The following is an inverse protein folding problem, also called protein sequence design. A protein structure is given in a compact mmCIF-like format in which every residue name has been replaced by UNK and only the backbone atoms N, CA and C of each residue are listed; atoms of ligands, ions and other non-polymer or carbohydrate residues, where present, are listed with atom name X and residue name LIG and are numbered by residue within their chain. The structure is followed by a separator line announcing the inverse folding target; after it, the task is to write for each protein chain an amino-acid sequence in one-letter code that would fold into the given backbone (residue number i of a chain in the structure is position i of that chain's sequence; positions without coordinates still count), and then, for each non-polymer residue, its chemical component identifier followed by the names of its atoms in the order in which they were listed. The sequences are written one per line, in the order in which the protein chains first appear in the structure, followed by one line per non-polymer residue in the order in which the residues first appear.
data_IF_558533021091
#
_entry.id   IF_558533021091
#
_cell.length_a   1.000
_cell.length_b   1.000
_cell.length_c   1.000
_cell.angle_alpha   90.00
_cell.angle_beta   90.00
_cell.angle_gamma   90.00
#
_symmetry.space_group_name_H-M   'P 1'
#
loop_
_entity.id
_entity.type
_entity.pdbx_description
1 polymer ?
#
# COMPACT_ATOMS: atom_id res chain seq x y z
N UNK A 1 21.18 -1.64 -46.99
CA UNK A 1 20.35 -1.43 -46.44
C UNK A 1 19.00 -1.18 -47.46
N UNK A 2 18.13 -2.51 -47.04
CA UNK A 2 16.79 -2.48 -47.52
C UNK A 2 16.00 -1.91 -46.72
N UNK A 3 15.13 -0.38 -47.01
CA UNK A 3 14.09 -0.27 -46.04
C UNK A 3 13.10 -0.87 -46.91
N UNK A 4 12.79 -2.18 -46.88
CA UNK A 4 11.61 -3.30 -47.21
C UNK A 4 9.96 -2.27 -46.64
N UNK A 5 9.57 -1.07 -47.08
CA UNK A 5 8.43 -0.69 -46.73
C UNK A 5 7.31 -1.98 -46.68
N UNK A 6 7.34 -2.33 -45.13
CA UNK A 6 6.56 -3.62 -45.16
C UNK A 6 4.76 -2.91 -45.55
N UNK A 7 4.26 -3.24 -46.38
CA UNK A 7 3.07 -2.62 -46.76
C UNK A 7 2.11 -2.93 -46.07
N UNK A 8 1.82 -3.47 -44.90
CA UNK A 8 1.08 -4.22 -43.64
C UNK A 8 0.60 -3.55 -43.16
N UNK A 9 -0.79 -3.02 -43.18
CA UNK A 9 -1.80 -2.47 -42.69
C UNK A 9 -0.93 -2.05 -40.79
N UNK A 10 -1.44 -1.11 -40.29
CA UNK A 10 -1.34 -1.15 -39.09
C UNK A 10 -1.49 -1.93 -37.91
N UNK A 11 -3.09 -2.63 -38.56
CA UNK A 11 -3.65 -4.13 -37.66
C UNK A 11 -2.67 -5.10 -38.23
N UNK A 12 -2.49 -5.29 -39.28
CA UNK A 12 -1.85 -6.87 -39.28
C UNK A 12 -0.20 -6.56 -38.81
N UNK A 13 0.52 -5.44 -38.49
CA UNK A 13 1.58 -5.72 -37.91
C UNK A 13 1.15 -5.82 -36.24
N UNK A 14 0.08 -4.81 -35.91
CA UNK A 14 0.03 -5.24 -34.51
C UNK A 14 -0.41 -6.89 -33.96
N UNK A 15 -1.11 -7.62 -35.02
CA UNK A 15 -1.35 -8.77 -35.06
C UNK A 15 -0.03 -9.76 -35.16
N UNK A 16 1.15 -9.64 -35.95
CA UNK A 16 2.00 -10.02 -36.31
C UNK A 16 2.87 -10.04 -34.81
N UNK A 17 2.98 -8.69 -33.72
CA UNK A 17 3.24 -8.28 -32.30
C UNK A 17 2.98 -9.63 -31.89
N UNK A 18 1.70 -9.50 -31.66
CA UNK A 18 0.79 -10.64 -30.67
C UNK A 18 0.85 -11.72 -30.95
N UNK A 19 1.18 -12.61 -32.18
CA UNK A 19 1.96 -13.70 -32.43
C UNK A 19 3.31 -14.04 -32.38
N UNK A 20 3.45 -12.57 -31.93
CA UNK A 20 5.26 -13.13 -31.86
C UNK A 20 5.41 -12.87 -30.45
N UNK A 21 4.82 -11.93 -29.89
CA UNK A 21 4.48 -12.45 -28.15
C UNK A 21 4.35 -13.55 -27.60
N UNK A 22 3.08 -14.31 -27.60
CA UNK A 22 2.80 -15.63 -28.17
C UNK A 22 3.72 -16.51 -28.43
N UNK A 23 5.03 -16.27 -29.20
CA UNK A 23 5.86 -16.86 -29.67
C UNK A 23 7.20 -17.40 -28.22
N UNK A 24 7.48 -16.02 -27.98
CA UNK A 24 7.98 -16.01 -26.99
C UNK A 24 8.08 -16.00 -25.88
N UNK A 25 6.46 -16.46 -24.93
CA UNK A 25 6.32 -16.85 -24.34
C UNK A 25 6.47 -18.43 -24.20
N UNK A 26 5.64 -18.77 -25.83
CA UNK A 26 6.11 -20.46 -25.78
C UNK A 26 7.23 -20.95 -25.58
N UNK A 27 8.54 -20.17 -25.93
CA UNK A 27 9.80 -20.69 -25.51
C UNK A 27 10.26 -20.26 -24.77
N UNK A 28 10.07 -19.24 -23.80
CA UNK A 28 10.50 -18.98 -22.39
C UNK A 28 8.92 -18.84 -21.16
N UNK A 29 8.31 -19.54 -20.72
CA UNK A 29 7.25 -19.60 -20.05
C UNK A 29 7.19 -18.18 -18.84
N UNK A 30 8.54 -17.92 -18.30
CA UNK A 30 8.75 -16.75 -17.64
C UNK A 30 9.44 -15.68 -18.18
N UNK A 31 9.38 -15.59 -19.36
CA UNK A 31 9.93 -14.42 -20.11
C UNK A 31 9.16 -13.33 -19.26
N UNK A 32 9.61 -11.79 -19.07
CA UNK A 32 9.52 -10.93 -18.52
C UNK A 32 9.07 -9.79 -19.28
N UNK A 33 8.59 -8.66 -19.47
CA UNK A 33 8.40 -7.63 -20.33
C UNK A 33 9.30 -6.78 -20.45
N UNK A 34 10.64 -6.93 -19.59
CA UNK A 34 12.09 -6.31 -19.93
C UNK A 34 12.61 -7.65 -21.19
N UNK A 35 12.71 -8.61 -20.92
CA UNK A 35 13.06 -9.57 -22.36
C UNK A 35 12.17 -9.49 -23.39
N UNK A 36 11.02 -9.42 -23.45
CA UNK A 36 9.95 -9.28 -24.49
C UNK A 36 10.07 -7.77 -25.22
N UNK A 37 10.34 -6.56 -24.76
CA UNK A 37 11.00 -5.09 -24.89
C UNK A 37 11.98 -5.51 -25.40
N UNK A 38 13.15 -6.06 -25.03
CA UNK A 38 14.18 -6.30 -25.71
C UNK A 38 14.37 -6.74 -26.87
N UNK A 39 13.76 -7.66 -27.25
CA UNK A 39 13.30 -8.84 -28.55
C UNK A 39 12.35 -7.41 -28.95
N UNK A 40 11.32 -6.70 -28.90
CA UNK A 40 10.66 -5.82 -29.68
C UNK A 40 11.14 -4.44 -29.66
N UNK A 41 12.35 -3.94 -29.51
CA UNK A 41 13.10 -2.95 -29.67
C UNK A 41 13.75 -3.04 -31.20
N UNK A 42 13.98 -3.88 -31.63
CA UNK A 42 14.20 -3.82 -33.57
C UNK A 42 13.09 -3.82 -33.78
N UNK A 43 12.03 -3.81 -33.55
CA UNK A 43 10.58 -3.15 -34.15
C UNK A 43 10.18 -2.06 -34.32
N UNK A 44 11.06 -1.01 -33.35
CA UNK A 44 10.82 0.18 -32.83
C UNK A 44 9.18 -0.24 -31.99
N UNK A 45 9.17 -1.27 -31.32
CA UNK A 45 7.97 -1.54 -30.38
C UNK A 45 8.06 -1.71 -28.83
N UNK A 46 7.14 -1.32 -27.87
CA UNK A 46 7.78 -1.87 -26.64
C UNK A 46 6.22 -2.27 -25.68
N UNK A 47 6.34 -2.53 -24.97
CA UNK A 47 4.64 -3.44 -23.88
C UNK A 47 5.18 -2.75 -22.34
N UNK A 48 4.25 -1.57 -21.91
CA UNK A 48 4.30 -1.14 -20.69
C UNK A 48 2.94 -1.29 -20.32
N UNK A 49 3.15 -1.77 -19.06
CA UNK A 49 1.66 -2.52 -18.23
C UNK A 49 0.38 -2.94 -18.93
N UNK A 50 0.71 -3.47 -19.93
CA UNK A 50 -0.11 -4.54 -20.71
C UNK A 50 -0.78 -3.88 -22.27
N UNK A 51 0.08 -2.64 -22.34
CA UNK A 51 0.22 -1.94 -23.38
C UNK A 51 1.18 -1.67 -24.30
N UNK A 52 0.86 -1.99 -25.54
CA UNK A 52 1.39 -2.36 -26.65
C UNK A 52 1.81 -0.64 -27.53
N UNK A 53 3.24 -0.49 -27.54
CA UNK A 53 3.14 0.84 -28.31
C UNK A 53 4.21 0.90 -29.11
N UNK A 54 3.73 1.15 -30.52
CA UNK A 54 4.57 1.43 -31.77
C UNK A 54 4.69 2.86 -32.52
N UNK A 55 5.54 3.61 -32.42
CA UNK A 55 5.61 4.79 -32.92
C UNK A 55 4.85 5.44 -31.80
N UNK A 56 3.49 6.03 -32.68
CA UNK A 56 2.77 7.64 -31.90
C UNK A 56 1.59 6.34 -31.95
N UNK A 57 1.00 4.82 -32.15
CA UNK A 57 0.47 4.46 -31.92
C UNK A 57 0.17 3.43 -30.41
N UNK A 58 -0.66 2.94 -30.08
CA UNK A 58 -1.29 2.37 -28.93
C UNK A 58 -2.32 2.05 -28.66
N UNK A 59 -1.61 0.08 -28.48
CA UNK A 59 -3.01 -0.60 -28.52
C UNK A 59 -3.05 -1.85 -27.57
N UNK A 60 -4.02 -1.81 -26.84
CA UNK A 60 -4.37 -2.80 -25.51
C UNK A 60 -4.07 -4.63 -25.82
N UNK A 61 -3.03 -5.16 -25.30
CA UNK A 61 -2.81 -6.37 -25.16
C UNK A 61 -3.65 -7.35 -25.16
N UNK A 62 -3.92 -8.49 -25.94
CA UNK A 62 -4.49 -9.06 -25.15
C UNK A 62 -4.70 -9.49 -23.82
N UNK A 63 -5.82 -9.71 -23.26
CA UNK A 63 -5.96 -9.39 -21.55
C UNK A 63 -4.81 -10.71 -21.14
N UNK A 64 -5.00 -11.89 -21.93
CA UNK A 64 -4.52 -13.19 -21.18
C UNK A 64 -3.05 -12.92 -21.35
N UNK A 65 -2.46 -12.49 -22.46
CA UNK A 65 -0.87 -11.82 -22.20
C UNK A 65 -0.59 -10.66 -21.37
N UNK A 66 -1.21 -10.18 -21.52
CA UNK A 66 -0.84 -8.87 -20.64
C UNK A 66 -1.02 -9.47 -19.28
N UNK A 67 -1.74 -10.13 -18.35
CA UNK A 67 -2.25 -10.81 -17.27
C UNK A 67 -0.48 -12.08 -17.14
N UNK A 68 -0.42 -12.62 -17.89
CA UNK A 68 1.05 -13.53 -18.52
C UNK A 68 2.26 -12.49 -17.96
N UNK A 69 2.47 -11.99 -18.40
CA UNK A 69 3.29 -10.90 -18.58
C UNK A 69 3.56 -10.07 -17.20
N UNK A 70 2.38 -9.61 -16.85
CA UNK A 70 2.52 -8.92 -15.67
C UNK A 70 2.58 -10.08 -13.97
N UNK A 71 2.00 -11.19 -14.41
CA UNK A 71 2.12 -12.12 -13.59
C UNK A 71 3.74 -12.55 -13.38
N UNK A 72 5.09 -13.06 -14.57
CA UNK A 72 6.23 -13.49 -14.96
C UNK A 72 6.80 -12.07 -14.24
N UNK A 73 6.22 -10.99 -14.23
CA UNK A 73 6.71 -9.40 -14.01
C UNK A 73 6.86 -9.60 -12.31
N UNK A 74 5.93 -10.27 -11.84
CA UNK A 74 5.70 -9.77 -10.79
C UNK A 74 6.69 -11.46 -9.99
N UNK A 75 7.13 -12.33 -10.57
CA UNK A 75 7.85 -13.62 -10.15
C UNK A 75 9.01 -13.17 -10.09
N UNK A 76 9.44 -12.38 -10.74
CA UNK A 76 10.93 -11.84 -11.32
C UNK A 76 11.40 -10.85 -10.18
N UNK A 77 11.02 -9.95 -9.88
CA UNK A 77 10.61 -9.26 -8.49
C UNK A 77 10.70 -9.53 -7.64
N UNK A 78 9.94 -11.08 -7.35
CA UNK A 78 9.79 -11.93 -5.90
C UNK A 78 11.15 -12.82 -6.09
N UNK A 79 11.65 -13.13 -7.22
CA UNK A 79 12.91 -13.89 -7.08
C UNK A 79 14.20 -12.82 -7.00
N UNK A 80 13.94 -11.87 -7.36
CA UNK A 80 15.29 -10.44 -6.97
C UNK A 80 15.17 -10.54 -5.36
N UNK A 81 14.44 -10.57 -4.72
CA UNK A 81 14.43 -10.62 -3.48
C UNK A 81 15.44 -11.85 -2.41
N UNK A 82 15.17 -13.15 -3.27
CA UNK A 82 16.63 -13.51 -3.08
C UNK A 82 16.01 -14.10 -1.53
N UNK A 83 14.64 -14.37 -1.06
CA UNK A 83 14.03 -14.99 -0.03
C UNK A 83 14.48 -16.53 -0.02
N UNK A 84 14.88 -17.10 0.90
CA UNK A 84 15.93 -17.81 1.68
C UNK A 84 14.92 -18.82 2.49
N UNK A 85 14.01 -18.20 3.09
CA UNK A 85 12.66 -18.63 3.92
C UNK A 85 11.60 -19.22 3.25
N UNK A 86 10.81 -19.55 3.58
CA UNK A 86 9.42 -19.59 3.22
C UNK A 86 8.65 -18.83 3.61
N UNK A 87 8.80 -18.38 5.11
CA UNK A 87 8.14 -17.20 5.31
C UNK A 87 8.06 -15.98 4.86
N UNK A 88 8.92 -15.74 4.36
CA UNK A 88 9.77 -14.52 3.51
C UNK A 88 8.92 -14.96 2.30
N UNK A 89 9.21 -15.76 1.22
CA UNK A 89 8.38 -16.10 0.03
C UNK A 89 6.76 -15.65 -0.11
N UNK A 90 6.39 -16.30 1.25
CA UNK A 90 4.91 -16.54 1.51
C UNK A 90 4.70 -15.07 1.54
N UNK A 91 5.25 -13.93 2.13
CA UNK A 91 4.75 -12.57 2.70
C UNK A 91 5.06 -11.55 1.21
N UNK A 92 6.38 -12.37 0.40
CA UNK A 92 6.29 -11.50 -0.73
C UNK A 92 4.77 -11.98 -1.60
N UNK A 93 4.98 -13.20 -2.00
CA UNK A 93 3.79 -13.01 -2.39
C UNK A 93 2.17 -12.57 -1.83
N UNK A 94 2.21 -12.79 -1.12
CA UNK A 94 1.01 -11.93 -0.37
C UNK A 94 1.53 -10.48 -0.60
N UNK A 95 2.37 -9.48 -0.72
CA UNK A 95 2.63 -8.19 -0.66
C UNK A 95 2.05 -8.18 -2.67
N UNK A 96 3.00 -8.84 -3.32
CA UNK A 96 2.97 -9.23 -4.97
C UNK A 96 1.43 -9.39 -5.70
N UNK A 97 0.99 -10.45 -4.22
CA UNK A 97 -0.62 -10.89 -5.12
C UNK A 97 -0.28 -11.84 -6.26
N UNK A 98 0.64 -12.63 -5.92
CA UNK A 98 0.79 -14.11 -6.45
C UNK A 98 0.29 -15.23 -6.31
N UNK A 99 -0.30 -16.11 -6.97
CA UNK A 99 -1.27 -17.43 -6.26
C UNK A 99 -0.27 -18.45 -6.85
N UNK A 100 0.32 -18.64 -7.33
CA UNK A 100 1.07 -19.69 -8.17
C UNK A 100 2.77 -19.67 -7.51
N UNK A 101 3.32 -20.52 -6.26
CA UNK A 101 4.56 -20.49 -5.55
C UNK A 101 5.21 -21.07 -5.69
N UNK A 102 4.52 -22.38 -6.48
CA UNK A 102 5.12 -23.46 -7.66
C UNK A 102 6.26 -22.87 -8.37
N UNK A 103 6.52 -21.46 -9.01
CA UNK A 103 7.26 -21.14 -9.93
C UNK A 103 8.28 -20.58 -9.29
N UNK A 104 8.39 -19.72 -8.18
CA UNK A 104 8.98 -19.31 -7.19
C UNK A 104 10.01 -19.73 -6.75
N UNK A 105 11.77 -19.69 -7.26
CA UNK A 105 12.54 -20.42 -6.51
C UNK A 105 13.05 -20.00 -4.93
N UNK A 106 13.45 -20.57 -4.46
CA UNK A 106 14.08 -20.26 -3.27
C UNK A 106 15.50 -20.52 -3.60
N UNK A 107 16.20 -18.88 -2.95
CA UNK A 107 17.90 -19.00 -3.15
C UNK A 107 18.39 -19.64 -1.79
N UNK A 108 19.65 -20.17 -2.62
CA UNK A 108 20.05 -21.15 -1.05
C UNK A 108 21.08 -20.12 -0.41
N UNK A 109 21.27 -18.94 -0.63
CA UNK A 109 21.99 -18.09 0.03
C UNK A 109 21.63 -16.80 0.31
N UNK A 110 21.91 -15.86 0.84
CA UNK A 110 21.39 -14.78 1.11
C UNK A 110 22.18 -13.55 0.39
N UNK A 111 21.74 -12.73 -0.03
CA UNK A 111 22.12 -11.72 -1.02
C UNK A 111 23.56 -11.06 0.04
N UNK A 112 25.01 -10.90 -0.90
CA UNK A 112 25.86 -10.18 0.27
C UNK A 112 25.30 -8.81 0.45
N UNK A 113 24.31 -7.88 -0.12
CA UNK A 113 23.82 -6.64 0.51
C UNK A 113 23.27 -7.04 1.24
N UNK A 114 22.43 -7.65 1.55
CA UNK A 114 21.86 -8.29 3.17
C UNK A 114 22.49 -8.18 4.54
N UNK A 115 23.76 -8.63 4.67
CA UNK A 115 24.77 -8.19 5.82
C UNK A 115 25.23 -6.57 5.77
N UNK A 116 24.87 -5.93 5.08
CA UNK A 116 24.92 -4.29 5.40
C UNK A 116 23.80 -4.18 5.63
N UNK A 117 22.55 -4.57 5.27
CA UNK A 117 21.25 -4.46 5.38
C UNK A 117 21.14 -4.44 6.99
N UNK A 118 20.94 -5.50 7.50
CA UNK A 118 20.91 -6.36 8.53
C UNK A 118 21.97 -4.96 9.71
N UNK A 119 23.31 -4.70 9.41
CA UNK A 119 24.46 -3.57 9.75
C UNK A 119 23.56 -2.07 10.21
N UNK A 120 22.88 -1.89 9.39
CA UNK A 120 22.12 -0.63 9.04
C UNK A 120 21.23 -0.39 10.24
N UNK A 121 20.19 -1.34 9.71
CA UNK A 121 18.98 -1.44 11.10
C UNK A 121 19.48 -1.94 12.32
N UNK A 122 20.98 -2.73 12.79
CA UNK A 122 21.00 -2.80 13.96
C UNK A 122 21.72 -1.50 14.73
N UNK A 123 22.47 -0.36 14.13
CA UNK A 123 22.90 0.70 14.13
C UNK A 123 21.71 1.97 14.56
N UNK A 124 20.16 1.64 13.34
CA UNK A 124 19.04 2.31 13.76
C UNK A 124 18.62 1.60 15.11
N UNK A 125 18.18 0.38 15.39
CA UNK A 125 17.82 -0.40 16.58
C UNK A 125 19.00 -0.12 18.30
N UNK A 126 19.68 -0.14 18.22
CA UNK A 126 20.80 0.15 18.68
C UNK A 126 20.63 1.88 19.23
N UNK A 127 20.23 2.41 18.86
CA UNK A 127 20.36 4.47 19.45
C UNK A 127 19.07 4.02 20.10
N UNK A 128 19.28 3.99 21.12
CA UNK A 128 18.63 4.05 22.29
C UNK A 128 17.51 5.55 22.93
N UNK A 129 18.62 6.82 21.49
CA UNK A 129 17.83 7.75 21.87
C UNK A 129 16.20 8.17 21.12
N UNK A 130 16.16 7.40 20.58
CA UNK A 130 15.07 7.39 19.22
C UNK A 130 13.74 7.02 20.20
N UNK A 131 12.80 7.65 19.71
CA UNK A 131 11.57 7.35 20.35
C UNK A 131 10.81 6.04 19.17
N UNK A 132 9.39 5.75 19.55
CA UNK A 132 9.02 4.97 18.10
C UNK A 132 8.50 5.27 17.36
N UNK A 133 8.17 6.94 17.17
CA UNK A 133 8.01 7.67 16.06
C UNK A 133 9.44 8.06 15.18
N UNK A 134 10.42 8.09 15.84
CA UNK A 134 11.52 8.56 15.19
C UNK A 134 12.52 7.49 14.88
N UNK A 135 12.05 6.18 15.49
CA UNK A 135 12.47 4.75 14.95
C UNK A 135 12.11 4.33 13.82
N UNK A 136 10.79 4.90 13.41
CA UNK A 136 10.40 4.24 12.26
C UNK A 136 10.27 5.02 11.41
N UNK A 137 10.19 6.56 11.56
CA UNK A 137 11.40 7.32 10.70
C UNK A 137 12.55 6.97 9.70
N UNK A 138 13.20 6.73 10.97
CA UNK A 138 14.83 6.24 10.58
C UNK A 138 14.72 5.05 9.55
N UNK A 139 13.57 3.73 9.96
CA UNK A 139 13.57 2.81 9.38
C UNK A 139 13.21 2.98 8.02
N UNK A 140 12.38 3.77 7.95
CA UNK A 140 11.90 4.03 6.34
C UNK A 140 12.62 5.74 5.50
N UNK A 141 13.28 6.06 6.23
CA UNK A 141 14.59 6.62 5.35
C UNK A 141 15.82 6.06 4.99
N UNK A 142 15.73 4.74 5.83
CA UNK A 142 16.86 3.79 5.31
C UNK A 142 16.11 2.46 4.13
N UNK A 143 14.73 3.36 3.61
CA UNK A 143 14.31 2.59 2.62
C UNK A 143 13.50 0.80 3.30
N UNK A 144 13.56 1.06 4.72
CA UNK A 144 12.88 -0.60 5.22
C UNK A 144 11.65 -0.22 5.30
N UNK A 145 10.41 -0.90 4.87
CA UNK A 145 9.22 -0.94 5.67
C UNK A 145 8.91 -2.27 6.80
N UNK A 146 8.60 -2.14 7.68
CA UNK A 146 8.38 -3.08 8.34
C UNK A 146 6.60 -3.58 8.14
N UNK A 147 6.62 -5.33 8.19
CA UNK A 147 5.40 -5.75 7.95
C UNK A 147 5.23 -6.98 8.66
N UNK A 148 4.32 -6.98 9.84
CA UNK A 148 4.05 -7.95 10.43
C UNK A 148 3.30 -9.29 9.54
N UNK A 149 3.44 -10.53 9.72
CA UNK A 149 2.82 -11.67 9.16
C UNK A 149 2.00 -11.75 10.26
N UNK A 150 1.02 -13.20 9.36
CA UNK A 150 -0.18 -13.79 10.60
C UNK A 150 0.50 -14.32 11.41
N UNK A 151 1.58 -15.22 11.02
CA UNK A 151 1.98 -15.82 11.97
C UNK A 151 2.61 -14.98 13.49
N UNK A 152 3.01 -13.51 13.52
CA UNK A 152 2.96 -12.74 14.19
C UNK A 152 4.33 -12.14 13.91
N UNK A 153 5.21 -13.38 12.81
CA UNK A 153 6.54 -12.71 12.64
C UNK A 153 6.68 -11.20 11.98
N UNK A 154 8.06 -10.45 12.24
CA UNK A 154 8.12 -9.16 11.64
C UNK A 154 9.06 -9.05 10.75
N UNK A 155 8.61 -8.48 9.53
CA UNK A 155 9.53 -9.08 9.04
C UNK A 155 10.22 -7.14 8.03
N UNK A 156 11.45 -6.95 7.66
CA UNK A 156 11.60 -5.51 7.18
C UNK A 156 11.97 -5.84 5.44
N UNK A 157 11.48 -5.20 5.08
CA UNK A 157 11.65 -5.21 3.36
C UNK A 157 12.00 -3.81 2.84
N UNK A 158 13.25 -4.33 1.93
CA UNK A 158 13.24 -3.03 1.04
C UNK A 158 13.05 -2.96 -0.15
N UNK A 159 12.56 -2.29 -0.68
CA UNK A 159 11.93 -2.56 -2.34
C UNK A 159 12.81 -2.51 -3.75
N UNK A 160 13.94 -1.19 -2.75
CA UNK A 160 14.96 -0.61 -3.58
C UNK A 160 15.35 -1.54 -4.01
N UNK A 161 16.36 -1.93 -2.84
CA UNK A 161 17.50 -3.13 -3.03
C UNK A 161 16.82 -4.70 -2.72
N UNK A 162 16.09 -5.02 -2.91
CA UNK A 162 15.24 -6.09 -2.98
C UNK A 162 16.03 -6.95 -2.26
N UNK A 163 15.84 -6.72 -0.91
CA UNK A 163 16.08 -7.48 0.36
C UNK A 163 14.95 -7.45 1.75
N UNK A 164 14.71 -8.88 1.85
CA UNK A 164 13.87 -9.02 2.89
C UNK A 164 14.39 -9.57 3.97
N UNK A 165 13.90 -9.26 5.33
CA UNK A 165 14.99 -9.79 6.21
C UNK A 165 14.09 -9.87 7.32
N UNK A 166 13.89 -10.79 8.11
CA UNK A 166 13.29 -11.80 9.67
C UNK A 166 14.24 -11.01 10.66
N UNK A 167 13.15 -10.11 11.30
CA UNK A 167 13.70 -9.20 12.44
C UNK A 167 14.14 -10.27 13.50
N UNK A 168 12.86 -10.98 13.60
CA UNK A 168 12.93 -12.17 14.70
C UNK A 168 14.23 -12.85 14.32
N UNK A 169 14.42 -13.42 13.21
CA UNK A 169 15.41 -14.45 13.57
C UNK A 169 17.00 -13.43 13.57
N UNK A 170 16.85 -12.48 13.22
CA UNK A 170 18.49 -11.78 13.11
C UNK A 170 18.40 -11.23 14.90
N UNK A 171 17.41 -11.50 15.74
CA UNK A 171 17.37 -11.20 16.94
C UNK A 171 17.22 -9.66 17.47
N UNK A 172 16.64 -9.02 16.52
CA UNK A 172 16.05 -7.97 17.07
C UNK A 172 15.61 -7.51 18.33
N UNK A 173 15.53 -6.43 18.77
CA UNK A 173 14.50 -6.20 20.00
C UNK A 173 13.15 -5.41 19.89
N UNK A 174 12.09 -5.84 19.28
CA UNK A 174 11.15 -6.27 18.70
C UNK A 174 9.93 -5.53 19.50
N UNK A 175 10.56 -5.08 20.78
CA UNK A 175 9.38 -4.28 21.91
C UNK A 175 9.65 -2.68 21.76
N UNK A 176 10.48 -1.91 20.64
CA UNK A 176 11.01 -0.65 20.40
C UNK A 176 9.87 -0.66 19.24
N UNK A 177 9.07 -1.78 18.82
CA UNK A 177 8.26 -1.47 17.72
C UNK A 177 6.54 -1.56 18.11
N UNK A 178 6.63 -1.71 19.22
CA UNK A 178 5.46 -1.89 19.39
C UNK A 178 5.08 -0.14 20.33
N UNK A 179 3.95 0.21 20.08
CA UNK A 179 3.34 1.70 20.49
C UNK A 179 2.71 1.25 21.47
N UNK A 180 4.08 1.91 22.17
CA UNK A 180 3.21 2.50 24.32
C UNK A 180 2.21 3.59 23.96
N UNK A 181 0.87 3.35 24.05
CA UNK A 181 0.01 5.02 24.32
C UNK A 181 0.72 5.45 25.35
N UNK A 182 1.52 6.93 25.55
CA UNK A 182 1.78 7.31 26.82
C UNK A 182 0.36 7.35 26.96
N UNK A 183 -0.04 7.07 28.15
CA UNK A 183 -1.05 7.31 29.31
C UNK A 183 -1.33 9.18 29.56
N UNK A 184 -1.80 9.65 28.72
CA UNK A 184 -2.20 11.05 29.67
C UNK A 184 -2.81 10.69 30.49
N UNK A 185 -2.40 10.95 31.76
CA UNK A 185 -2.59 11.20 33.32
C UNK A 185 -3.45 12.27 32.92
N UNK A 186 -5.07 11.98 32.65
CA UNK A 186 -6.15 13.26 32.77
C UNK A 186 -5.90 13.84 34.05
N UNK A 187 -5.97 14.86 34.13
CA UNK A 187 -5.78 15.80 35.39
C UNK A 187 -7.88 15.56 36.10
N UNK A 188 -7.62 15.11 36.77
CA UNK A 188 -8.60 14.85 37.41
C UNK A 188 -9.46 16.02 38.15
N UNK A 189 -10.62 15.83 36.54
CA UNK A 189 -11.57 17.24 36.48
C UNK A 189 -12.38 17.00 38.36
N UNK A 190 -11.90 17.93 39.29
CA UNK A 190 -12.50 17.74 40.22
C UNK A 190 -13.88 18.06 39.79
N UNK A 191 -15.04 17.84 40.24
CA UNK A 191 -16.49 18.17 40.05
C UNK A 191 -16.49 19.31 40.59
N UNK A 192 -17.38 20.38 40.60
CA UNK A 192 -17.64 21.67 41.41
C UNK A 192 -18.78 20.77 42.03
N UNK A 193 -18.71 21.18 43.32
CA UNK A 193 -20.17 21.04 44.25
C UNK A 193 -21.32 21.77 43.48
N UNK A 194 -22.68 21.15 43.67
CA UNK A 194 -23.95 21.97 43.45
C UNK A 194 -23.96 22.68 44.44
N UNK A 195 -24.26 24.25 44.04
CA UNK A 195 -25.12 25.01 45.32
C UNK A 195 -26.49 24.72 44.87
N UNK A 196 -27.06 24.36 45.78
CA UNK A 196 -28.50 24.42 45.74
C UNK A 196 -29.37 25.77 45.88
N UNK A 197 -30.21 25.75 44.60
CA UNK A 197 -31.37 26.89 44.54
C UNK A 197 -32.33 26.83 44.40
N UNK A 198 -33.47 26.92 45.37
CA UNK A 198 -34.61 26.74 45.56
C UNK A 198 -35.60 27.21 44.28
N UNK A 199 -37.17 26.66 44.09
CA UNK A 199 -37.80 26.68 43.36
C UNK A 199 -38.41 27.60 43.37
N UNK A 200 -39.38 28.48 41.72
CA UNK A 200 -40.46 29.12 41.63
C UNK A 200 -41.15 27.83 40.64
N UNK A 201 -42.56 27.92 40.71
CA UNK A 201 -43.84 27.38 40.34
C UNK A 201 -44.61 27.74 39.14
N UNK A 202 -44.55 26.77 38.42
CA UNK A 202 -45.73 27.22 37.06
C UNK A 202 -45.50 25.89 36.12
N UNK A 203 -46.34 24.69 36.01
CA UNK A 203 -47.63 24.62 36.09
C UNK A 203 -48.37 24.26 34.82
N UNK A 204 -47.68 23.13 34.75
CA UNK A 204 -48.84 21.73 33.43
C UNK A 204 -48.15 20.74 33.62
N UNK A 205 -48.89 19.79 33.50
CA UNK A 205 -48.70 18.67 33.67
C UNK A 205 -48.13 17.66 32.55
N UNK A 206 -47.38 15.99 32.78
CA UNK A 206 -46.43 15.91 32.02
C UNK A 206 -47.13 14.71 30.54
N UNK A 207 -46.97 14.64 29.94
CA UNK A 207 -47.01 13.36 29.06
C UNK A 207 -45.58 12.57 28.70
N UNK A 208 -45.36 11.45 29.75
CA UNK A 208 -46.04 10.34 29.47
C UNK A 208 -45.08 9.57 28.81
N UNK A 209 -44.00 8.89 28.87
CA UNK A 209 -43.27 7.88 28.87
C UNK A 209 -43.43 6.93 27.45
N UNK A 210 -42.40 6.88 26.72
CA UNK A 210 -41.86 5.36 26.47
C UNK A 210 -40.60 5.82 26.27
N UNK A 211 -39.36 5.16 26.76
CA UNK A 211 -39.28 3.45 27.43
C UNK A 211 -37.84 3.48 26.72
N UNK A 212 -36.77 2.86 27.65
CA UNK A 212 -35.87 2.25 26.69
C UNK A 212 -34.37 2.73 26.71
N UNK A 213 -33.70 2.20 27.97
CA UNK A 213 -32.35 2.30 27.99
C UNK A 213 -31.76 0.68 27.20
N UNK A 214 -30.75 1.38 26.32
CA UNK A 214 -29.53 0.99 26.35
C UNK A 214 -28.80 1.50 25.21
N UNK A 215 -27.19 2.02 26.21
CA UNK A 215 -26.27 2.00 25.13
C UNK A 215 -26.04 1.96 24.56
N UNK A 216 -25.59 3.05 23.25
CA UNK A 216 -25.27 2.69 22.28
C UNK A 216 -23.77 3.49 22.19
N UNK A 217 -22.70 2.93 22.49
CA UNK A 217 -21.66 3.52 21.98
C UNK A 217 -21.09 3.74 20.67
N UNK A 218 -21.63 4.53 19.88
CA UNK A 218 -21.27 5.45 18.32
C UNK A 218 -21.38 6.32 18.59
N UNK A 219 -21.38 7.44 19.17
CA UNK A 219 -21.13 9.08 18.83
C UNK A 219 -20.28 10.01 18.01
N UNK A 220 -20.85 9.42 16.48
CA UNK A 220 -20.71 10.04 15.10
C UNK A 220 -20.41 11.58 15.32
N UNK A 221 -19.43 12.22 14.98
CA UNK A 221 -18.80 13.20 15.07
C UNK A 221 -19.47 14.32 13.98
N UNK A 222 -20.71 14.99 14.61
CA UNK A 222 -21.31 15.99 14.19
C UNK A 222 -20.90 17.04 13.06
N UNK A 223 -20.17 16.94 12.42
CA UNK A 223 -20.17 17.98 11.10
C UNK A 223 -20.83 18.86 11.39
N UNK A 224 -20.52 20.10 11.12
CA UNK A 224 -21.47 21.30 11.63
C UNK A 224 -22.04 21.26 10.16
N UNK A 225 -23.09 21.24 10.54
CA UNK A 225 -24.38 22.10 9.57
C UNK A 225 -24.19 23.36 10.15
N UNK A 226 -23.93 24.18 8.89
CA UNK A 226 -23.78 25.36 8.67
C UNK A 226 -25.14 26.19 8.75
N UNK A 227 -25.65 27.07 9.10
CA UNK A 227 -26.66 27.82 8.81
C UNK A 227 -26.89 28.73 8.19
N UNK A 228 -27.36 28.24 7.11
CA UNK A 228 -27.96 29.21 6.04
C UNK A 228 -28.69 30.50 6.35
N UNK A 229 -28.27 31.44 6.10
CA UNK A 229 -28.95 32.30 6.47
C UNK A 229 -29.55 33.58 5.52
N UNK A 230 -31.42 32.82 5.23
CA UNK A 230 -31.97 33.42 4.88
C UNK A 230 -32.99 33.62 5.69
N UNK A 231 -33.20 34.48 6.26
CA UNK A 231 -34.26 35.48 7.07
C UNK A 231 -33.51 36.91 7.63
N UNK A 232 -33.49 37.84 6.56
CA UNK A 232 -33.95 39.17 7.15
C UNK A 232 -34.92 40.01 6.11
N UNK A 233 -36.10 39.77 6.95
CA UNK A 233 -37.13 40.71 6.23
C UNK A 233 -37.53 41.85 5.59
N UNK A 234 -37.59 42.55 4.74
CA UNK A 234 -38.32 43.40 4.60
C UNK A 234 -38.33 44.74 4.99
N UNK A 235 -37.87 45.83 4.24
CA UNK A 235 -38.49 46.77 3.75
C UNK A 235 -39.16 48.07 4.73
N UNK A 236 -38.48 49.24 4.28
CA UNK A 236 -39.05 50.13 4.49
C UNK A 236 -38.34 51.58 5.00
N UNK A 237 -38.01 52.53 4.47
CA UNK A 237 -38.11 54.39 4.93
C UNK A 237 -36.63 54.33 6.26
N UNK A 238 -35.76 55.60 5.04
CA UNK A 238 -36.21 56.87 5.38
C UNK A 238 -35.16 57.34 4.41
N UNK A 239 -35.51 58.30 3.06
CA UNK A 239 -35.11 59.67 2.79
C UNK A 239 -34.59 60.55 3.41
N UNK A 240 -33.27 61.47 3.21
CA UNK A 240 -32.99 62.71 3.22
C UNK A 240 -31.94 62.95 1.81
#
# INVERSE_FOLDING_TARGET
MELLLDFATAEERLDRIDAFIDSVLAANPKATTFDINEKLRRSHAYIKRGVLYYGDESRNLNPLLAETILRNDRIDRIESFGAVIEAELNRLCQIYKVERRDLISLMSERKPSAARAVNQLRGIFDNTTLDYKDLKSAIRESGFQIHRTESGDILAVNFNEYIIIDLRAEGFDLTRLDYKPQKKEQPTVQKPKEHQSQPKKSGIRPLQDAGGGASDSNREWEVGKKPDYDDIDDGRTLKM
#
